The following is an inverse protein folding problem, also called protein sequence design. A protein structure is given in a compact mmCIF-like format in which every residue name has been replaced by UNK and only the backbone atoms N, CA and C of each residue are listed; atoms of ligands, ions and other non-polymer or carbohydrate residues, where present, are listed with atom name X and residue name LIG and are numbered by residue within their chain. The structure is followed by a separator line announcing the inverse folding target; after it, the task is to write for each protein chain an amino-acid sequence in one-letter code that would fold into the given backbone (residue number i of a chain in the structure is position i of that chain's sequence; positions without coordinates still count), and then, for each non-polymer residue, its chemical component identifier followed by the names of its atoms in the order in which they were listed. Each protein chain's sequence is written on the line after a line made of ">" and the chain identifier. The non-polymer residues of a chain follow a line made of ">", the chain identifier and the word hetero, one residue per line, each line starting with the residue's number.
data_IF_823676805368
#
_entry.id   IF_823676805368
#
_cell.length_a   1.000
_cell.length_b   1.000
_cell.length_c   1.000
_cell.angle_alpha   90.00
_cell.angle_beta   90.00
_cell.angle_gamma   90.00
#
_symmetry.space_group_name_H-M   'P 1'
#
loop_
_entity.id
_entity.type
_entity.pdbx_description
1 polymer ?
#
# COMPACT_ATOMS: atom_id res chain seq x y z
N UNK A 1 -37.27 33.51 -17.52
CA UNK A 1 -36.04 33.80 -17.36
C UNK A 1 -34.94 32.35 -17.34
N UNK A 2 -34.08 32.25 -17.90
CA UNK A 2 -33.18 30.65 -18.04
C UNK A 2 -32.19 31.24 -16.74
N UNK A 3 -32.67 30.40 -15.75
CA UNK A 3 -31.50 29.84 -15.04
C UNK A 3 -30.60 29.55 -15.46
N UNK A 4 -29.33 30.31 -15.00
CA UNK A 4 -28.64 29.95 -15.34
C UNK A 4 -27.55 28.77 -14.51
N UNK A 5 -27.43 27.55 -15.22
CA UNK A 5 -26.60 26.66 -14.30
C UNK A 5 -25.62 27.05 -14.21
N UNK A 6 -25.26 26.18 -12.46
CA UNK A 6 -24.25 26.29 -11.77
C UNK A 6 -22.94 26.13 -12.66
N UNK A 7 -21.64 26.28 -13.00
CA UNK A 7 -20.67 25.86 -13.74
C UNK A 7 -20.22 24.94 -13.07
N UNK A 8 -19.27 23.77 -13.36
CA UNK A 8 -17.78 23.26 -12.70
C UNK A 8 -17.56 24.36 -11.74
N UNK A 9 -16.85 25.01 -12.21
CA UNK A 9 -16.03 26.16 -11.40
C UNK A 9 -16.71 26.72 -10.17
N UNK A 10 -18.32 27.28 -10.21
CA UNK A 10 -18.75 27.64 -9.07
C UNK A 10 -19.25 26.24 -7.93
N UNK A 11 -19.31 25.02 -8.76
CA UNK A 11 -19.97 24.29 -8.23
C UNK A 11 -18.24 23.81 -6.90
N UNK A 12 -17.13 23.78 -7.81
CA UNK A 12 -15.48 23.31 -6.95
C UNK A 12 -15.88 24.86 -5.76
N UNK A 13 -15.75 26.19 -6.42
CA UNK A 13 -15.80 26.91 -5.52
C UNK A 13 -16.78 26.55 -4.15
N UNK A 14 -18.30 26.57 -4.00
CA UNK A 14 -18.96 26.06 -3.06
C UNK A 14 -18.76 24.99 -2.25
N UNK A 15 -17.65 23.76 -2.83
CA UNK A 15 -18.18 22.77 -2.12
C UNK A 15 -16.26 23.19 -1.14
N UNK A 16 -15.23 23.40 -1.88
CA UNK A 16 -14.13 23.56 -1.13
C UNK A 16 -14.42 25.56 -0.01
N UNK A 17 -15.21 25.84 -0.18
CA UNK A 17 -15.49 26.83 1.08
C UNK A 17 -16.73 25.76 1.90
N UNK A 18 -17.83 24.89 1.84
CA UNK A 18 -18.48 24.07 2.51
C UNK A 18 -17.36 23.31 2.90
N UNK A 19 -16.48 22.68 2.70
CA UNK A 19 -15.50 21.43 3.38
C UNK A 19 -14.69 22.15 4.28
N UNK A 20 -14.49 23.54 4.02
CA UNK A 20 -13.50 24.29 4.91
C UNK A 20 -15.01 24.54 6.12
N UNK A 21 -15.84 24.77 6.04
CA UNK A 21 -16.25 25.14 6.80
C UNK A 21 -17.07 24.07 8.33
N UNK A 22 -16.47 23.03 7.65
CA UNK A 22 -16.33 21.59 8.34
C UNK A 22 -15.30 21.14 8.81
N UNK A 23 -14.24 22.05 8.70
CA UNK A 23 -13.00 21.93 9.32
C UNK A 23 -12.31 20.50 8.65
N UNK A 24 -12.42 20.34 6.97
CA UNK A 24 -11.78 19.93 6.22
C UNK A 24 -10.59 19.98 6.20
N UNK A 25 -9.65 18.89 6.08
CA UNK A 25 -8.16 19.68 5.47
C UNK A 25 -7.82 19.69 4.41
N UNK A 26 -7.20 20.93 3.38
CA UNK A 26 -7.03 21.03 2.21
C UNK A 26 -7.96 20.70 1.91
N UNK A 27 -9.50 21.82 1.99
CA UNK A 27 -11.09 21.47 1.46
C UNK A 27 -10.48 21.96 -0.03
N UNK A 28 -9.82 22.72 -0.99
CA UNK A 28 -9.54 22.58 -2.00
C UNK A 28 -9.33 21.61 -2.86
N UNK A 29 -8.24 20.79 -2.52
CA UNK A 29 -7.90 19.97 -3.35
C UNK A 29 -8.89 18.22 -2.55
N UNK A 30 -9.63 17.81 -1.84
CA UNK A 30 -11.02 17.31 -1.85
C UNK A 30 -11.41 17.61 -2.84
N UNK A 31 -12.21 18.89 -2.64
CA UNK A 31 -12.85 19.22 -3.79
C UNK A 31 -12.73 18.70 -5.46
N UNK A 32 -11.32 19.19 -5.40
CA UNK A 32 -10.91 18.89 -6.71
C UNK A 32 -10.63 17.44 -6.91
N UNK A 33 -10.30 16.03 -5.97
CA UNK A 33 -10.20 15.14 -6.18
C UNK A 33 -11.65 14.33 -6.70
N UNK A 34 -12.22 14.61 -6.07
CA UNK A 34 -13.86 14.45 -5.73
C UNK A 34 -14.50 14.92 -7.37
N UNK A 35 -14.07 16.14 -7.81
CA UNK A 35 -15.08 16.60 -8.82
C UNK A 35 -14.26 15.67 -9.73
N UNK A 36 -12.65 15.71 -9.88
CA UNK A 36 -12.40 14.60 -10.89
C UNK A 36 -13.00 12.93 -10.98
N UNK A 37 -13.32 12.60 -9.94
CA UNK A 37 -13.66 11.18 -9.75
C UNK A 37 -15.14 11.27 -10.82
N UNK A 38 -16.52 12.38 -9.68
CA UNK A 38 -17.59 12.46 -10.21
C UNK A 38 -17.86 12.72 -11.60
N UNK A 39 -17.06 13.27 -12.08
CA UNK A 39 -17.43 14.10 -13.95
C UNK A 39 -16.00 12.73 -14.87
N UNK A 40 -15.57 12.24 -14.32
CA UNK A 40 -14.54 11.07 -14.93
C UNK A 40 -13.10 11.89 -15.60
N UNK A 41 -13.17 12.83 -14.80
CA UNK A 41 -11.86 14.17 -15.65
C UNK A 41 -10.77 13.84 -14.65
N UNK A 42 -9.62 14.40 -15.89
CA UNK A 42 -8.37 14.47 -14.63
C UNK A 42 -7.36 15.32 -15.59
N UNK A 43 -6.57 15.69 -15.40
CA UNK A 43 -5.59 16.56 -15.64
C UNK A 43 -5.77 17.94 -16.82
N UNK A 44 -5.84 17.82 -17.50
CA UNK A 44 -5.75 19.02 -18.35
C UNK A 44 -7.46 19.14 -19.05
N UNK A 45 -8.29 18.02 -18.86
CA UNK A 45 -9.32 17.60 -19.00
C UNK A 45 -10.48 18.05 -18.03
N UNK A 46 -9.78 18.34 -16.93
CA UNK A 46 -10.57 19.08 -15.76
C UNK A 46 -10.47 20.34 -15.77
N UNK A 47 -9.69 21.08 -16.17
CA UNK A 47 -9.18 22.80 -16.34
C UNK A 47 -9.95 22.97 -17.20
N UNK A 48 -9.99 22.16 -18.13
CA UNK A 48 -10.96 22.61 -19.50
C UNK A 48 -12.27 22.53 -19.25
N UNK A 49 -12.97 21.93 -18.64
CA UNK A 49 -14.53 21.50 -18.24
C UNK A 49 -14.83 22.38 -16.72
N UNK A 50 -13.84 23.11 -16.74
CA UNK A 50 -14.19 24.26 -15.39
C UNK A 50 -15.32 25.42 -15.89
N UNK A 51 -15.21 25.90 -16.78
CA UNK A 51 -16.58 27.04 -17.59
C UNK A 51 -17.52 25.81 -17.96
N UNK A 52 -17.48 25.21 -17.68
CA UNK A 52 -18.55 24.75 -18.34
C UNK A 52 -19.82 24.18 -18.04
N UNK A 53 -20.81 24.22 -17.79
CA UNK A 53 -22.16 23.67 -17.00
C UNK A 53 -22.18 22.60 -16.12
N UNK A 54 -22.70 22.14 -15.02
CA UNK A 54 -21.85 21.48 -13.86
C UNK A 54 -23.65 19.99 -14.74
N UNK A 55 -22.92 19.45 -14.91
CA UNK A 55 -23.56 18.07 -15.48
C UNK A 55 -24.70 17.55 -14.18
N UNK A 56 -26.22 17.95 -15.04
CA UNK A 56 -27.38 17.75 -13.93
C UNK A 56 -27.31 16.49 -13.80
N UNK A 57 -27.12 15.25 -14.34
CA UNK A 57 -26.72 13.80 -14.26
C UNK A 57 -26.01 13.46 -12.85
N UNK A 58 -25.27 14.21 -12.94
CA UNK A 58 -24.20 14.21 -12.09
C UNK A 58 -24.26 14.66 -10.70
N UNK A 59 -25.36 15.82 -10.87
CA UNK A 59 -25.31 16.95 -8.80
C UNK A 59 -26.20 15.29 -7.86
N UNK A 60 -26.49 14.88 -8.16
CA UNK A 60 -26.62 14.02 -6.91
C UNK A 60 -25.43 13.21 -6.11
N UNK A 61 -24.91 12.81 -7.50
CA UNK A 61 -23.36 12.02 -6.78
C UNK A 61 -22.69 12.61 -6.25
N UNK A 62 -22.57 14.24 -6.64
CA UNK A 62 -21.78 15.51 -6.28
C UNK A 62 -22.04 15.47 -4.94
N UNK A 63 -23.14 15.59 -4.63
CA UNK A 63 -23.82 16.25 -3.41
C UNK A 63 -23.54 15.09 -2.16
N UNK A 64 -23.84 14.10 -2.88
CA UNK A 64 -23.65 12.39 -1.97
C UNK A 64 -21.74 12.34 -1.85
N UNK A 65 -20.73 13.01 -2.66
CA UNK A 65 -19.64 12.50 -2.14
C UNK A 65 -18.73 13.84 -1.27
N UNK A 66 -19.51 15.06 -1.40
CA UNK A 66 -19.14 16.11 -0.84
C UNK A 66 -19.84 16.05 0.46
N UNK A 67 -21.71 15.20 1.20
CA UNK A 67 -21.51 15.12 2.11
C UNK A 67 -21.05 14.51 3.22
N UNK A 68 -20.27 12.88 2.32
CA UNK A 68 -19.53 12.21 3.55
C UNK A 68 -18.25 12.72 3.29
N UNK A 69 -17.31 13.58 2.37
CA UNK A 69 -16.09 14.21 3.17
C UNK A 69 -16.48 15.25 4.07
N UNK A 70 -17.77 15.80 4.07
CA UNK A 70 -17.82 16.80 5.08
C UNK A 70 -18.06 15.92 6.56
N UNK A 71 -19.02 14.84 6.53
CA UNK A 71 -18.81 13.66 7.45
C UNK A 71 -17.90 13.30 8.08
N UNK A 72 -16.35 13.74 7.54
CA UNK A 72 -14.99 13.37 8.28
C UNK A 72 -14.65 11.80 7.14
N UNK A 73 -15.60 11.34 6.20
CA UNK A 73 -14.34 10.17 5.39
C UNK A 73 -13.34 10.45 4.67
N UNK A 74 -12.47 9.44 4.76
CA UNK A 74 -11.12 9.95 3.32
C UNK A 74 -11.66 10.17 1.99
N UNK A 75 -11.46 11.12 1.11
CA UNK A 75 -11.61 11.21 -0.27
C UNK A 75 -11.34 9.48 -0.85
N UNK A 76 -10.10 9.10 -0.26
CA UNK A 76 -9.80 7.69 -1.21
C UNK A 76 -10.77 6.39 -0.79
N UNK A 77 -11.58 6.85 0.54
CA UNK A 77 -12.59 5.43 0.68
C UNK A 77 -13.77 6.27 -0.01
N UNK A 78 -14.10 7.13 -0.53
CA UNK A 78 -15.41 7.86 -0.75
C UNK A 78 -15.05 7.45 -2.57
N UNK A 79 -13.59 7.55 -3.16
CA UNK A 79 -13.24 7.41 -4.45
C UNK A 79 -13.22 5.59 -4.75
N UNK A 80 -12.64 4.89 -3.29
CA UNK A 80 -12.36 3.42 -3.72
C UNK A 80 -11.15 3.14 -4.51
N UNK A 81 -10.58 4.36 -4.42
CA UNK A 81 -8.94 4.26 -4.86
C UNK A 81 -7.87 5.27 -4.48
N UNK A 82 -6.41 4.48 -4.18
CA UNK A 82 -5.59 5.71 -4.18
C UNK A 82 -4.24 5.01 -4.96
N UNK A 83 -3.29 6.21 -5.75
CA UNK A 83 -2.53 5.63 -6.53
C UNK A 83 -0.77 5.68 -5.26
N UNK A 84 -0.10 4.64 -5.66
CA UNK A 84 0.76 4.01 -5.07
C UNK A 84 1.97 3.69 -6.02
N UNK A 85 3.23 4.17 -5.94
CA UNK A 85 4.12 3.78 -7.44
C UNK A 85 3.75 4.70 -8.49
N UNK A 86 2.56 5.06 -9.13
CA UNK A 86 1.60 5.64 -10.12
C UNK A 86 0.74 3.95 -10.58
N UNK A 87 0.68 3.30 -9.39
CA UNK A 87 -0.29 2.26 -9.58
C UNK A 87 -1.33 2.65 -9.07
N UNK A 88 -2.66 2.44 -9.16
CA UNK A 88 -3.92 2.31 -8.46
C UNK A 88 -3.99 1.37 -7.77
N UNK A 89 -4.50 1.35 -6.76
CA UNK A 89 -4.73 0.44 -5.94
C UNK A 89 -6.09 0.46 -5.58
N UNK A 90 -7.01 -0.46 -5.40
CA UNK A 90 -8.07 -0.27 -4.69
C UNK A 90 -7.80 -0.17 -3.35
N UNK A 91 -8.94 0.76 -2.41
CA UNK A 91 -8.95 0.55 -0.74
C UNK A 91 -10.33 0.96 -0.39
N UNK A 92 -10.52 0.32 0.91
CA UNK A 92 -11.58 0.21 1.45
C UNK A 92 -11.08 0.70 3.26
N UNK A 93 -12.31 0.83 3.70
CA UNK A 93 -11.75 0.95 5.30
C UNK A 93 -11.53 -0.32 5.79
N UNK A 94 -11.78 -1.73 5.51
CA UNK A 94 -10.63 -2.93 6.02
C UNK A 94 -8.91 -2.54 5.79
N UNK A 95 -8.65 -1.70 4.67
CA UNK A 95 -7.12 -1.08 4.76
C UNK A 95 -6.41 0.17 5.02
N UNK A 96 -5.48 0.29 5.49
CA UNK A 96 -4.55 1.89 6.01
C UNK A 96 -4.43 2.34 3.98
N UNK A 97 -4.98 3.43 3.96
CA UNK A 97 -4.54 3.81 2.75
C UNK A 97 -3.42 4.44 2.69
N UNK A 98 -2.62 3.87 1.29
CA UNK A 98 -1.24 3.94 0.98
C UNK A 98 -0.46 5.16 1.08
N UNK A 99 0.58 4.97 1.39
CA UNK A 99 1.10 6.71 1.78
C UNK A 99 2.42 7.22 0.55
N UNK A 100 2.22 7.81 0.70
CA UNK A 100 3.81 8.75 -0.58
C UNK A 100 5.25 8.04 0.52
N UNK A 101 5.44 8.20 1.78
CA UNK A 101 6.63 8.45 2.84
C UNK A 101 6.47 6.53 2.39
N UNK A 102 5.87 5.58 1.82
CA UNK A 102 5.91 4.13 1.86
C UNK A 102 6.88 3.87 0.76
N UNK A 103 6.50 4.87 -0.14
CA UNK A 103 7.47 5.05 -1.86
C UNK A 103 8.91 4.29 -1.53
N UNK A 104 9.15 5.56 -0.52
CA UNK A 104 10.97 5.67 -0.07
C UNK A 104 11.00 4.61 0.59
N UNK A 105 10.07 3.19 0.98
CA UNK A 105 10.73 2.08 1.53
C UNK A 105 10.98 1.12 0.26
N UNK A 106 9.74 1.08 -0.40
CA UNK A 106 9.88 0.29 -1.65
C UNK A 106 11.40 0.65 -2.23
N UNK A 107 11.86 2.06 -2.56
CA UNK A 107 12.59 2.28 -3.34
C UNK A 107 14.17 1.96 -2.89
N UNK A 108 14.16 2.18 -1.40
CA UNK A 108 15.03 1.71 -0.21
C UNK A 108 15.53 0.16 -0.24
N UNK A 109 14.55 -0.45 -0.67
CA UNK A 109 14.67 -2.03 -0.51
C UNK A 109 15.00 -2.89 -1.70
N UNK A 110 14.47 -1.92 -2.87
CA UNK A 110 14.97 -2.40 -4.11
C UNK A 110 16.59 -2.07 -4.86
N UNK A 111 16.71 -1.01 -4.11
CA UNK A 111 18.61 -0.52 -4.52
C UNK A 111 19.14 -1.48 -3.25
N UNK A 112 18.64 -1.73 -2.11
CA UNK A 112 19.47 -2.49 -1.25
C UNK A 112 19.89 -3.90 -1.85
N UNK A 113 18.73 -4.67 -2.19
CA UNK A 113 18.22 -5.42 -3.07
C UNK A 113 18.81 -5.44 -4.24
N UNK A 114 19.33 -4.35 -5.25
CA UNK A 114 20.12 -4.58 -6.50
C UNK A 114 21.46 -5.02 -5.74
N UNK A 115 22.10 -4.04 -4.41
CA UNK A 115 24.15 -4.11 -4.56
C UNK A 115 24.04 -5.92 -3.65
N UNK A 116 23.06 -6.38 -2.85
CA UNK A 116 23.37 -7.56 -2.58
C UNK A 116 23.19 -8.69 -3.23
N UNK A 117 22.67 -8.44 -4.43
CA UNK A 117 22.29 -9.64 -5.46
C UNK A 117 22.48 -9.32 -6.80
N UNK A 118 23.50 -8.70 -7.19
CA UNK A 118 23.28 -7.94 -8.43
C UNK A 118 23.29 -8.94 -9.56
N UNK A 119 22.79 -10.19 -9.49
CA UNK A 119 22.74 -11.18 -10.66
C UNK A 119 21.31 -11.61 -10.38
N UNK A 120 20.80 -11.38 -9.27
CA UNK A 120 19.13 -11.74 -8.49
C UNK A 120 18.74 -10.28 -8.75
N UNK A 121 19.22 -9.16 -8.87
CA UNK A 121 18.36 -7.81 -9.23
C UNK A 121 17.27 -7.35 -10.56
N UNK A 122 16.23 -7.03 -10.11
CA UNK A 122 15.59 -6.72 -11.50
C UNK A 122 16.54 -5.16 -11.79
N UNK A 123 15.98 -6.03 -13.51
CA UNK A 123 16.75 -4.89 -14.32
C UNK A 123 16.17 -3.52 -14.01
N UNK A 124 17.47 -2.87 -14.13
CA UNK A 124 16.66 -1.01 -13.63
C UNK A 124 15.85 -1.00 -14.89
N UNK A 125 14.52 -1.18 -15.17
CA UNK A 125 13.73 -0.92 -15.84
C UNK A 125 13.42 0.77 -15.71
N UNK A 126 13.53 1.20 -17.10
CA UNK A 126 12.98 2.77 -17.04
C UNK A 126 11.98 3.18 -15.87
N UNK A 127 12.14 4.28 -15.48
CA UNK A 127 11.39 5.07 -15.28
C UNK A 127 10.66 5.69 -16.35
N UNK A 128 9.18 4.97 -16.43
CA UNK A 128 8.19 5.57 -17.13
C UNK A 128 8.48 6.63 -17.36
N UNK A 129 8.82 7.49 -18.57
CA UNK A 129 8.12 8.41 -19.29
C UNK A 129 6.62 8.20 -19.56
N UNK A 130 5.66 8.64 -18.54
CA UNK A 130 4.29 8.88 -18.95
C UNK A 130 4.70 10.35 -20.02
N UNK A 131 4.64 10.16 -21.10
CA UNK A 131 4.78 10.80 -22.56
C UNK A 131 3.57 9.88 -23.43
N UNK A 132 2.78 10.50 -24.08
CA UNK A 132 1.93 10.52 -24.75
C UNK A 132 1.95 8.95 -25.56
N UNK A 133 0.54 8.36 -25.47
CA UNK A 133 0.09 7.88 -26.18
C UNK A 133 -1.29 8.32 -26.46
N UNK A 134 -2.15 8.76 -27.77
CA UNK A 134 -3.12 9.48 -27.91
C UNK A 134 -4.37 8.10 -27.86
N UNK A 135 -5.69 8.47 -26.89
CA UNK A 135 -6.73 7.42 -27.04
C UNK A 135 -6.91 7.36 -28.50
N UNK A 136 -7.50 6.14 -28.44
CA UNK A 136 -8.07 5.52 -30.12
C UNK A 136 -9.42 6.52 -30.25
N UNK A 137 -9.84 7.19 -31.13
CA UNK A 137 -11.24 7.81 -31.65
C UNK A 137 -12.45 6.62 -31.29
N UNK A 138 -13.01 7.06 -30.41
CA UNK A 138 -14.68 6.74 -30.32
C UNK A 138 -15.02 5.50 -30.75
N UNK A 139 -16.26 4.84 -30.18
CA UNK A 139 -17.46 4.76 -30.33
C UNK A 139 -18.03 3.95 -29.13
N UNK A 140 -19.39 4.52 -28.63
CA UNK A 140 -20.35 3.84 -27.67
C UNK A 140 -20.56 4.19 -26.60
N UNK A 141 -21.97 4.85 -25.95
CA UNK A 141 -22.09 5.12 -24.49
C UNK A 141 -22.52 3.52 -24.06
N UNK A 142 -22.05 3.18 -22.76
CA UNK A 142 -21.92 2.04 -22.16
C UNK A 142 -22.53 2.38 -20.67
N UNK A 143 -23.61 2.33 -20.09
CA UNK A 143 -24.24 2.98 -19.09
C UNK A 143 -23.19 2.56 -17.62
N UNK A 144 -23.06 3.32 -16.56
CA UNK A 144 -23.05 2.81 -15.25
C UNK A 144 -23.96 2.40 -14.43
N UNK A 145 -23.70 1.21 -13.64
CA UNK A 145 -24.74 1.32 -13.05
C UNK A 145 -24.33 1.82 -11.23
N UNK A 146 -25.18 2.05 -10.55
CA UNK A 146 -25.26 2.45 -9.20
C UNK A 146 -25.44 1.56 -8.26
N UNK A 147 -25.00 1.80 -7.10
CA UNK A 147 -25.11 0.74 -6.31
C UNK A 147 -26.21 0.03 -5.55
N UNK A 148 -26.46 -0.92 -5.58
CA UNK A 148 -27.86 -1.56 -4.58
C UNK A 148 -27.02 -3.49 -4.60
N UNK A 149 -27.58 -3.22 -3.26
CA UNK A 149 -26.78 -4.48 -2.59
C UNK A 149 -27.01 -6.00 -3.06
N UNK A 150 -26.77 -6.63 -2.71
CA UNK A 150 -26.77 -8.32 -2.16
C UNK A 150 -26.33 -9.26 -2.89
N UNK A 151 -25.29 -10.20 -3.44
CA UNK A 151 -25.17 -11.92 -2.99
C UNK A 151 -24.24 -12.60 -3.37
N UNK A 152 -23.50 -12.59 -2.92
CA UNK A 152 -22.31 -13.67 -3.63
C UNK A 152 -22.81 -15.15 -3.02
N UNK A 153 -22.70 -16.13 -4.89
CA UNK A 153 -22.88 -17.44 -3.82
C UNK A 153 -21.10 -17.97 -3.51
N UNK A 154 -21.79 -18.97 -2.38
CA UNK A 154 -20.90 -19.72 -1.92
C UNK A 154 -19.95 -20.66 -2.90
N UNK A 155 -18.77 -20.88 -2.65
CA UNK A 155 -17.87 -21.32 -3.18
C UNK A 155 -17.05 -21.83 -2.44
N UNK A 156 -17.27 -23.29 -2.04
CA UNK A 156 -16.26 -24.13 -1.27
C UNK A 156 -14.65 -23.87 -1.57
N UNK A 157 -13.84 -23.60 -0.70
CA UNK A 157 -12.23 -23.31 -0.70
C UNK A 157 -11.87 -24.82 -1.05
N UNK A 158 -11.05 -25.10 -2.53
CA UNK A 158 -10.39 -26.32 -2.49
C UNK A 158 -8.61 -26.33 -1.78
N UNK A 159 -8.50 -26.46 -1.12
CA UNK A 159 -7.03 -27.07 -0.41
C UNK A 159 -6.68 -27.58 -1.22
N UNK A 160 -5.20 -27.70 -1.52
CA UNK A 160 -4.32 -28.55 -1.90
C UNK A 160 -3.67 -29.08 -0.97
N UNK A 161 -3.73 -30.58 -0.67
CA UNK A 161 -3.12 -30.72 0.42
C UNK A 161 -1.46 -31.12 0.06
N UNK A 162 -0.96 -31.46 1.62
CA UNK A 162 0.95 -31.43 1.90
C UNK A 162 0.39 -33.18 1.54
N UNK A 163 1.48 -33.60 0.45
CA UNK A 163 1.99 -34.84 1.46
C UNK A 163 3.67 -34.84 0.56
N UNK A 164 4.40 -34.89 1.60
CA UNK A 164 6.16 -35.25 2.00
C UNK A 164 6.47 -36.51 1.07
N UNK A 165 7.60 -36.36 0.83
CA UNK A 165 8.62 -37.44 0.86
C UNK A 165 9.98 -37.11 0.74
N UNK A 166 10.68 -37.15 1.97
CA UNK A 166 12.14 -37.09 1.76
C UNK A 166 12.74 -38.62 1.47
N UNK A 167 14.21 -38.21 0.68
CA UNK A 167 15.67 -39.07 0.22
C UNK A 167 16.58 -38.54 0.11
N UNK A 168 16.87 -38.66 1.44
CA UNK A 168 18.62 -38.14 1.16
C UNK A 168 19.51 -39.31 0.59
N UNK A 169 20.60 -39.22 -0.29
CA UNK A 169 21.61 -39.54 -0.52
C UNK A 169 22.82 -39.09 -1.02
N UNK A 170 24.06 -39.42 -1.04
CA UNK A 170 25.44 -38.20 -0.44
C UNK A 170 26.05 -37.93 -1.62
N UNK A 171 27.31 -37.01 -1.17
CA UNK A 171 28.50 -37.37 -1.85
C UNK A 171 28.96 -36.19 -2.71
N UNK A 172 29.66 -35.39 -2.15
CA UNK A 172 30.61 -34.67 -2.59
C UNK A 172 31.42 -34.06 -4.29
N UNK A 173 31.47 -32.76 -4.47
CA UNK A 173 32.13 -32.39 -5.66
C UNK A 173 31.81 -30.79 -5.54
N UNK A 174 33.29 -30.28 -5.17
CA UNK A 174 33.48 -28.86 -5.39
C UNK A 174 33.07 -28.17 -6.66
N UNK A 175 32.13 -27.08 -6.18
CA UNK A 175 32.55 -25.93 -7.58
C UNK A 175 31.54 -26.64 -8.64
N UNK A 176 30.29 -25.81 -9.18
CA UNK A 176 29.14 -25.81 -10.30
C UNK A 176 28.21 -24.40 -9.50
N UNK A 177 28.21 -23.34 -10.48
CA UNK A 177 27.37 -22.33 -10.28
C UNK A 177 25.77 -22.80 -10.12
N UNK A 178 25.65 -22.04 -8.75
CA UNK A 178 24.43 -22.04 -8.14
C UNK A 178 23.08 -21.21 -9.40
N UNK A 179 22.11 -22.11 -10.02
CA UNK A 179 21.50 -21.27 -10.93
C UNK A 179 20.75 -20.68 -10.32
N UNK A 180 21.17 -19.33 -10.08
CA UNK A 180 20.25 -18.16 -9.02
C UNK A 180 18.97 -18.71 -8.73
N UNK A 181 18.83 -19.28 -7.74
CA UNK A 181 17.29 -19.45 -6.79
C UNK A 181 16.50 -18.18 -7.13
N UNK A 182 15.43 -17.90 -7.36
CA UNK A 182 14.45 -16.45 -6.88
C UNK A 182 14.50 -16.00 -5.56
N UNK A 183 14.76 -15.00 -5.07
CA UNK A 183 15.14 -14.27 -4.04
C UNK A 183 13.28 -14.46 -3.07
N UNK A 184 13.79 -14.26 -2.19
CA UNK A 184 12.29 -14.78 -1.20
C UNK A 184 11.72 -13.42 -0.74
N UNK A 185 10.98 -12.49 -0.74
CA UNK A 185 10.83 -11.09 -0.24
C UNK A 185 9.31 -11.30 0.16
N UNK A 186 9.25 -10.71 1.53
CA UNK A 186 7.93 -10.84 2.76
C UNK A 186 7.59 -9.48 3.19
N UNK A 187 6.56 -9.49 2.62
CA UNK A 187 5.54 -8.33 2.93
C UNK A 187 4.93 -8.36 4.69
N UNK A 188 4.89 -7.61 5.75
CA UNK A 188 4.25 -7.83 6.57
C UNK A 188 3.10 -6.81 7.06
N UNK A 189 2.06 -7.46 7.53
CA UNK A 189 1.21 -5.96 7.58
C UNK A 189 0.60 -5.60 6.48
N UNK A 190 0.31 -6.43 4.81
CA UNK A 190 0.35 -5.93 3.63
C UNK A 190 -0.88 -5.04 3.24
N UNK A 191 -1.53 -5.00 4.21
CA UNK A 191 -2.67 -3.82 3.99
C UNK A 191 -3.33 -4.26 2.73
N UNK A 192 -3.22 -3.01 1.83
CA UNK A 192 -4.30 -2.94 0.40
C UNK A 192 -3.04 -3.96 -0.66
N UNK A 193 -2.08 -4.29 0.00
CA UNK A 193 -0.68 -5.04 -0.87
C UNK A 193 0.00 -3.83 -1.34
N UNK A 194 -0.33 -2.74 -0.99
CA UNK A 194 0.98 -1.67 -1.66
C UNK A 194 2.81 -2.09 -1.88
N UNK A 195 3.07 -2.23 -1.14
CA UNK A 195 4.44 -2.62 -0.63
C UNK A 195 4.28 -4.02 -1.59
N UNK A 196 3.77 -5.02 -1.34
CA UNK A 196 4.18 -6.35 -1.71
C UNK A 196 3.65 -6.71 -3.68
N UNK A 197 2.78 -5.56 -4.37
CA UNK A 197 2.38 -5.54 -5.09
C UNK A 197 3.01 -4.82 -6.18
N UNK A 198 4.04 -4.19 -5.43
CA UNK A 198 4.78 -3.07 -6.13
C UNK A 198 6.00 -3.77 -6.37
N UNK A 199 6.67 -4.64 -5.31
CA UNK A 199 7.65 -5.03 -5.36
C UNK A 199 7.57 -6.31 -5.99
N UNK A 200 6.51 -6.81 -6.35
CA UNK A 200 6.45 -8.18 -7.37
C UNK A 200 6.50 -7.72 -9.31
N UNK A 201 5.88 -6.57 -9.26
CA UNK A 201 5.88 -6.08 -10.49
C UNK A 201 7.49 -5.89 -10.95
N UNK A 202 8.03 -5.01 -9.81
CA UNK A 202 9.14 -4.34 -10.18
C UNK A 202 10.64 -5.18 -10.23
N UNK A 203 10.30 -6.31 -9.27
CA UNK A 203 11.37 -7.70 -9.35
C UNK A 203 10.56 -8.71 -9.50
N UNK A 204 10.31 -8.91 -10.57
CA UNK A 204 9.49 -10.56 -11.40
C UNK A 204 10.18 -11.64 -11.25
N UNK A 205 11.45 -11.50 -10.96
CA UNK A 205 12.29 -12.63 -10.53
C UNK A 205 12.34 -13.41 -8.86
N UNK A 206 11.40 -12.11 -8.31
CA UNK A 206 11.50 -12.49 -6.63
C UNK A 206 10.00 -13.25 -6.45
N UNK A 207 9.90 -14.28 -5.31
CA UNK A 207 9.02 -14.80 -5.28
C UNK A 207 8.40 -13.79 -3.93
N UNK A 208 7.11 -13.48 -3.74
CA UNK A 208 6.76 -12.18 -3.57
C UNK A 208 5.62 -13.13 -2.36
N UNK A 209 5.53 -13.28 -0.97
CA UNK A 209 4.52 -13.34 -0.14
C UNK A 209 4.32 -12.21 0.67
N UNK A 210 3.22 -12.27 1.17
CA UNK A 210 2.85 -10.56 1.75
C UNK A 210 1.70 -11.21 3.23
N UNK A 211 2.15 -11.13 4.06
CA UNK A 211 1.05 -11.30 5.14
C UNK A 211 0.04 -10.57 5.94
N UNK A 212 -1.23 -10.79 6.46
CA UNK A 212 -1.64 -9.36 7.26
C UNK A 212 -2.73 -10.63 8.47
N UNK A 213 -2.65 -9.72 9.63
CA UNK A 213 -3.88 -10.08 10.66
C UNK A 213 -4.93 -10.17 10.32
N UNK A 214 -5.65 -9.37 8.92
CA UNK A 214 -6.81 -8.97 8.68
C UNK A 214 -7.19 -10.02 7.25
N UNK A 215 -8.19 -11.23 7.55
CA UNK A 215 -8.89 -11.99 6.17
C UNK A 215 -9.42 -10.75 5.03
N UNK A 216 -9.78 -9.27 6.07
CA UNK A 216 -10.66 -8.36 4.87
C UNK A 216 -9.20 -7.74 4.27
N UNK A 217 -7.97 -7.30 4.79
CA UNK A 217 -7.16 -6.67 4.05
C UNK A 217 -6.34 -7.25 3.00
N UNK A 218 -6.83 -8.93 3.65
CA UNK A 218 -5.82 -9.91 2.57
C UNK A 218 -6.81 -10.09 1.11
N UNK A 219 -8.27 -9.62 1.11
CA UNK A 219 -9.34 -9.73 0.52
C UNK A 219 -8.72 -8.45 -0.80
N UNK A 220 -8.47 -6.94 0.14
CA UNK A 220 -8.47 -6.16 -0.87
C UNK A 220 -6.93 -6.25 -1.45
N UNK A 221 -5.81 -6.99 -0.49
CA UNK A 221 -4.58 -6.91 -1.25
C UNK A 221 -4.59 -8.27 -2.51
N UNK A 222 -5.14 -8.87 -2.37
CA UNK A 222 -5.25 -10.30 -3.50
C UNK A 222 -5.94 -9.64 -4.48
N UNK A 223 -6.80 -8.83 -4.45
CA UNK A 223 -7.85 -8.46 -5.90
C UNK A 223 -6.67 -6.85 -6.29
N UNK A 224 -5.96 -6.13 -5.40
CA UNK A 224 -5.30 -5.40 -6.10
C UNK A 224 -3.92 -6.24 -7.02
N UNK A 225 -3.35 -7.36 -6.48
CA UNK A 225 -2.48 -8.21 -6.85
C UNK A 225 -2.80 -8.64 -8.61
N UNK A 226 -4.12 -9.52 -8.13
CA UNK A 226 -4.86 -9.68 -9.49
C UNK A 226 -5.62 -8.69 -10.93
N UNK A 227 -5.66 -7.29 -10.24
CA UNK A 227 -6.02 -6.07 -11.59
C UNK A 227 -4.37 -6.24 -11.89
N UNK A 228 -3.33 -5.53 -10.90
CA UNK A 228 -2.19 -5.54 -11.76
C UNK A 228 -1.23 -6.54 -12.06
N UNK A 229 -1.94 -7.60 -11.95
CA UNK A 229 -1.10 -9.27 -12.68
C UNK A 229 0.30 -9.33 -11.94
N UNK A 230 0.24 -8.83 -10.51
CA UNK A 230 1.31 -8.97 -9.69
C UNK A 230 0.86 -10.36 -9.66
N UNK A 231 2.33 -11.10 -8.88
CA UNK A 231 2.09 -12.43 -8.58
C UNK A 231 2.62 -12.82 -7.16
N UNK A 232 1.70 -12.47 -5.77
CA UNK A 232 1.81 -12.38 -4.90
C UNK A 232 1.42 -13.94 -4.27
N UNK A 233 1.90 -14.66 -3.04
CA UNK A 233 0.89 -15.12 -2.09
C UNK A 233 0.75 -14.87 -0.88
N UNK A 234 -0.45 -14.81 -0.60
CA UNK A 234 -1.06 -13.94 0.90
C UNK A 234 -1.06 -15.47 1.64
N UNK A 235 -0.91 -14.87 2.62
CA UNK A 235 -0.99 -15.98 4.26
C UNK A 235 -1.78 -15.11 5.65
N UNK A 236 -2.77 -15.19 6.23
CA UNK A 236 -3.29 -14.88 7.15
C UNK A 236 -2.47 -15.43 8.27
N UNK A 237 -2.00 -13.89 9.26
CA UNK A 237 -1.55 -14.36 10.55
C UNK A 237 -0.85 -13.11 11.17
N UNK A 238 -0.22 -13.78 12.29
CA UNK A 238 0.21 -12.50 12.89
C UNK A 238 1.65 -12.43 12.90
N UNK A 239 2.21 -11.59 11.84
CA UNK A 239 3.53 -11.23 11.60
C UNK A 239 4.36 -12.04 11.08
N UNK A 240 5.25 -12.39 11.77
CA UNK A 240 6.06 -13.79 11.18
C UNK A 240 5.18 -15.07 11.05
N UNK A 241 4.72 -15.36 12.01
CA UNK A 241 3.92 -16.70 12.39
C UNK A 241 3.34 -17.24 11.22
N UNK A 242 3.08 -16.74 9.91
CA UNK A 242 2.84 -17.51 8.65
C UNK A 242 4.02 -18.18 7.96
N UNK A 243 5.45 -17.18 8.15
CA UNK A 243 6.45 -17.70 7.46
C UNK A 243 6.90 -18.15 8.51
N UNK A 244 6.79 -19.49 9.30
CA UNK A 244 7.96 -20.18 10.37
C UNK A 244 8.14 -21.77 9.44
N UNK A 245 9.61 -21.85 9.98
CA UNK A 245 10.24 -22.38 8.83
C UNK A 245 10.97 -22.12 7.49
N UNK A 246 10.16 -20.68 6.90
CA UNK A 246 10.41 -20.58 5.29
C UNK A 246 11.43 -19.47 5.49
N UNK A 247 12.12 -19.72 4.41
CA UNK A 247 13.77 -19.10 4.18
C UNK A 247 13.27 -17.57 3.60
N UNK A 248 13.52 -16.35 3.96
CA UNK A 248 12.98 -14.89 3.73
C UNK A 248 14.45 -14.35 3.14
N UNK A 249 14.75 -14.23 2.10
CA UNK A 249 15.83 -13.11 1.79
C UNK A 249 15.85 -11.56 2.30
N UNK A 250 14.64 -11.31 2.30
CA UNK A 250 13.99 -9.76 2.25
C UNK A 250 12.83 -9.72 3.50
N UNK A 251 12.45 -8.67 3.83
CA UNK A 251 11.86 -8.64 5.11
C UNK A 251 11.24 -6.96 4.84
N UNK A 252 10.20 -6.96 4.94
CA UNK A 252 9.70 -5.50 4.55
C UNK A 252 8.21 -5.28 5.44
N UNK A 253 8.03 -4.11 5.75
CA UNK A 253 7.34 -3.62 7.17
C UNK A 253 6.52 -2.39 6.97
N UNK A 254 5.54 -2.25 6.75
CA UNK A 254 4.91 -0.54 7.12
C UNK A 254 4.13 -1.44 8.54
N UNK A 255 4.18 -1.69 9.21
CA UNK A 255 3.52 -1.75 11.04
C UNK A 255 2.96 -1.12 11.79
N UNK A 256 1.88 -1.10 12.29
CA UNK A 256 1.14 0.44 12.93
C UNK A 256 2.55 0.36 14.18
N UNK A 257 2.44 2.01 13.68
CA UNK A 257 3.60 2.67 14.97
C UNK A 257 3.09 3.44 15.63
N UNK A 258 1.75 3.92 15.91
CA UNK A 258 1.26 5.17 17.00
C UNK A 258 1.07 4.29 17.62
N UNK A 259 1.34 5.51 19.21
CA UNK A 259 0.95 4.44 20.17
C UNK A 259 -0.39 5.04 20.94
N UNK A 260 -0.61 3.65 21.20
CA UNK A 260 -2.09 3.89 21.73
C UNK A 260 -2.80 5.15 22.35
N UNK A 261 -2.25 5.46 23.22
CA UNK A 261 -2.07 7.16 23.87
C UNK A 261 -2.79 8.22 22.68
N UNK A 262 -1.70 8.20 21.68
CA UNK A 262 -1.77 9.15 20.61
C UNK A 262 -3.12 8.81 19.53
N UNK A 263 -4.06 7.83 19.55
CA UNK A 263 -5.09 7.61 18.35
C UNK A 263 -5.36 8.48 18.53
N UNK A 264 -6.42 8.93 19.82
CA UNK A 264 -7.40 9.61 19.73
C UNK A 264 -7.30 11.40 19.44
N UNK A 265 -6.09 11.14 19.64
CA UNK A 265 -5.58 12.79 19.09
C UNK A 265 -5.29 12.82 17.33
N UNK A 266 -5.59 11.78 16.50
CA UNK A 266 -4.85 11.66 15.50
C UNK A 266 -6.07 12.94 14.70
N UNK A 267 -5.77 13.10 13.14
CA UNK A 267 -7.14 13.78 12.53
C UNK A 267 -8.56 12.99 12.31
N UNK A 268 -9.29 13.11 12.42
CA UNK A 268 -10.92 12.86 12.76
C UNK A 268 -10.93 11.90 11.41
N UNK A 269 -10.74 11.91 10.35
CA UNK A 269 -10.77 10.59 9.01
C UNK A 269 -9.75 9.75 9.25
N UNK A 270 -8.53 10.08 10.39
CA UNK A 270 -7.79 8.80 9.94
C UNK A 270 -7.81 7.77 11.43
N UNK A 271 -8.37 8.50 12.28
CA UNK A 271 -8.79 8.12 14.01
C UNK A 271 -9.98 7.60 13.67
N UNK A 272 -11.32 7.71 13.21
CA UNK A 272 -12.72 6.99 13.04
C UNK A 272 -12.83 6.85 11.42
N UNK A 273 -11.93 6.82 10.42
CA UNK A 273 -12.43 5.78 9.33
C UNK A 273 -11.21 4.56 8.92
N UNK A 274 -9.81 4.86 9.27
CA UNK A 274 -8.91 4.06 8.80
C UNK A 274 -8.75 2.90 10.60
N UNK A 275 -8.66 1.57 9.92
CA UNK A 275 -8.64 0.36 10.98
C UNK A 275 -7.78 0.54 11.90
N UNK A 276 -8.18 0.84 13.24
CA UNK A 276 -7.25 0.71 14.23
C UNK A 276 -6.34 -0.41 14.16
N UNK A 277 -6.98 -1.39 13.89
CA UNK A 277 -5.82 -2.68 13.83
C UNK A 277 -4.08 -1.64 12.94
N UNK A 278 -4.50 -0.99 11.80
CA UNK A 278 -3.30 -0.72 11.14
C UNK A 278 -2.36 0.32 11.83
N UNK A 279 -2.95 0.82 12.89
CA UNK A 279 -2.85 2.19 13.71
C UNK A 279 -1.95 2.15 14.82
N UNK A 280 -2.44 0.91 15.86
CA UNK A 280 -2.07 0.99 17.32
C UNK A 280 -0.57 0.25 17.01
N UNK A 281 0.21 0.79 17.55
CA UNK A 281 1.55 0.26 17.48
C UNK A 281 1.48 -0.23 19.29
N UNK A 282 1.10 -0.10 20.49
CA UNK A 282 1.00 -0.22 21.34
C UNK A 282 1.50 0.75 22.38
N UNK A 283 1.91 0.73 23.35
CA UNK A 283 1.51 1.55 24.77
C UNK A 283 2.75 2.45 23.83
N UNK A 284 3.69 2.29 23.01
CA UNK A 284 5.01 3.24 22.77
C UNK A 284 5.02 2.95 21.57
N UNK A 285 4.30 2.47 20.82
CA UNK A 285 4.29 2.66 19.06
C UNK A 285 5.02 1.54 18.93
N UNK A 286 6.08 0.79 19.52
CA UNK A 286 6.74 -0.09 18.95
C UNK A 286 6.74 -1.52 18.98
N UNK A 287 5.83 -1.88 19.77
CA UNK A 287 4.94 -3.47 19.76
C UNK A 287 5.46 -4.31 18.80
N UNK A 288 4.77 -3.98 17.67
CA UNK A 288 5.26 -4.86 16.39
C UNK A 288 6.62 -5.25 15.70
N UNK A 289 7.06 -4.26 15.87
CA UNK A 289 9.34 -4.15 15.81
C UNK A 289 9.67 -5.12 16.78
N UNK A 290 8.98 -4.95 18.39
CA UNK A 290 9.57 -5.77 19.22
C UNK A 290 9.03 -7.39 19.25
N UNK A 291 7.89 -7.72 18.71
CA UNK A 291 7.27 -8.87 18.30
C UNK A 291 8.14 -9.84 17.37
N UNK A 292 8.38 -8.76 16.35
CA UNK A 292 9.00 -8.97 14.95
C UNK A 292 10.23 -9.68 14.93
N UNK A 293 11.28 -8.77 15.95
CA UNK A 293 12.17 -9.67 16.74
C UNK A 293 12.56 -10.52 17.29
N UNK A 294 11.11 -10.65 18.21
CA UNK A 294 11.34 -12.29 18.85
C UNK A 294 10.97 -13.47 18.24
N UNK A 295 10.14 -12.85 16.86
CA UNK A 295 10.01 -14.04 15.89
C UNK A 295 10.66 -14.24 15.23
N UNK A 296 12.07 -13.51 14.89
CA UNK A 296 12.81 -14.08 13.49
C UNK A 296 13.13 -15.03 13.50
N UNK A 297 13.37 -15.87 14.99
CA UNK A 297 13.91 -17.09 14.70
C UNK A 297 13.01 -18.50 14.31
N UNK A 298 11.51 -17.67 14.21
CA UNK A 298 10.58 -18.93 13.37
C UNK A 298 10.97 -18.64 12.13
N UNK A 299 12.03 -17.79 11.58
CA UNK A 299 12.28 -18.22 9.63
C UNK A 299 13.21 -19.25 9.76
N UNK A 300 13.63 -19.80 8.61
CA UNK A 300 14.44 -20.40 7.99
C UNK A 300 15.77 -20.22 8.74
N UNK A 301 16.21 -18.89 8.52
CA UNK A 301 17.44 -17.80 8.84
C UNK A 301 16.88 -16.55 8.88
N UNK A 302 17.54 -15.72 9.69
CA UNK A 302 17.22 -13.90 9.41
C UNK A 302 17.30 -13.46 8.10
N UNK A 303 16.50 -12.22 7.90
CA UNK A 303 16.66 -11.96 6.24
C UNK A 303 18.17 -11.06 6.13
N UNK A 304 18.56 -11.22 5.04
CA UNK A 304 19.64 -10.30 4.54
C UNK A 304 19.11 -9.23 4.72
N UNK A 305 18.45 -8.67 4.41
CA UNK A 305 17.70 -7.14 4.13
C UNK A 305 16.36 -7.31 5.06
N UNK A 306 16.80 -6.39 6.10
CA UNK A 306 15.10 -5.80 6.77
C UNK A 306 14.97 -4.55 6.43
N UNK A 307 13.39 -3.88 6.32
CA UNK A 307 13.29 -2.70 5.81
C UNK A 307 12.00 -2.33 6.77
N UNK A 308 11.74 -1.22 7.44
CA UNK A 308 10.49 -0.57 8.11
C UNK A 308 10.19 0.87 8.22
N UNK A 309 9.22 0.81 7.80
CA UNK A 309 8.32 2.62 7.91
C UNK A 309 8.16 2.57 9.49
N UNK A 310 8.28 3.81 10.21
CA UNK A 310 8.11 4.23 11.30
C UNK A 310 7.64 5.34 11.53
N UNK A 311 7.41 5.45 12.20
CA UNK A 311 6.39 6.77 13.55
C UNK A 311 7.81 8.03 13.48
N UNK A 312 7.63 9.22 13.44
CA UNK A 312 8.91 10.48 13.56
C UNK A 312 9.15 10.21 15.28
N UNK A 313 10.15 10.27 15.37
CA UNK A 313 11.40 10.03 16.55
C UNK A 313 11.10 8.45 17.27
N UNK A 314 11.12 7.54 16.10
CA UNK A 314 11.27 5.94 16.54
C UNK A 314 12.22 5.14 16.02
N UNK A 315 13.36 6.50 14.95
CA UNK A 315 14.29 5.52 14.51
C UNK A 315 15.48 4.83 14.78
N UNK A 316 15.90 5.94 15.84
CA UNK A 316 16.51 5.52 16.71
C UNK A 316 16.29 4.01 17.88
N UNK A 317 15.51 4.20 18.15
CA UNK A 317 15.10 3.07 18.95
C UNK A 317 14.99 1.54 17.99
N UNK A 318 13.80 1.91 16.89
CA UNK A 318 14.25 0.78 15.85
C UNK A 318 15.26 0.46 15.37
N UNK A 319 16.35 1.25 15.48
CA UNK A 319 17.61 0.76 14.69
C UNK A 319 18.40 0.02 15.90
N UNK A 320 17.96 0.58 16.89
CA UNK A 320 18.58 -0.49 18.32
C UNK A 320 18.31 -1.64 18.51
N UNK A 321 16.88 -2.07 18.56
CA UNK A 321 16.14 -3.15 18.34
C UNK A 321 16.96 -4.53 17.21
N UNK A 322 17.01 -3.31 15.97
CA UNK A 322 17.78 -4.48 14.61
C UNK A 322 18.84 -4.42 15.43
N UNK A 323 19.93 -3.90 15.86
CA UNK A 323 21.63 -3.57 16.65
C UNK A 323 21.46 -5.10 17.64
N UNK A 324 20.44 -5.11 18.44
CA UNK A 324 20.29 -5.79 19.36
C UNK A 324 20.32 -7.18 19.48
N UNK A 325 19.41 -7.79 18.07
CA UNK A 325 19.31 -8.47 16.96
C UNK A 325 20.05 -9.29 16.85
N UNK A 326 21.26 -8.29 16.04
CA UNK A 326 22.82 -8.90 16.09
C UNK A 326 23.02 -9.69 14.60
N UNK A 327 21.57 -9.43 13.40
CA UNK A 327 21.71 -10.55 12.91
C UNK A 327 22.76 -9.18 11.31
N UNK A 328 22.30 -8.20 11.56
CA UNK A 328 22.74 -7.13 10.47
C UNK A 328 24.15 -6.57 10.81
N UNK A 329 25.38 -6.38 9.52
CA UNK A 329 26.56 -5.80 10.04
C UNK A 329 26.19 -3.97 10.03
N UNK A 330 25.11 -3.48 9.08
CA UNK A 330 24.93 -2.07 8.42
C UNK A 330 23.29 -2.07 9.17
N UNK A 331 23.26 -0.71 9.46
CA UNK A 331 22.06 -0.50 10.29
C UNK A 331 22.16 1.00 9.61
N UNK A 332 21.35 1.40 8.45
CA UNK A 332 20.60 2.43 7.91
C UNK A 332 19.45 3.03 8.42
N UNK A 333 19.65 4.46 8.69
CA UNK A 333 18.53 5.52 8.78
C UNK A 333 17.91 6.24 7.56
N UNK A 334 16.81 5.96 6.82
CA UNK A 334 16.32 7.03 5.99
C UNK A 334 15.36 7.44 5.80
N UNK A 335 15.47 8.94 5.69
CA UNK A 335 14.71 10.31 5.89
C UNK A 335 13.46 10.35 4.62
N UNK A 336 12.53 10.65 4.86
CA UNK A 336 11.70 11.33 3.80
C UNK A 336 11.86 12.47 3.20
N UNK A 337 10.83 13.18 1.94
CA UNK A 337 11.78 14.01 1.42
C UNK A 337 11.41 15.40 2.26
N UNK A 338 10.93 15.31 3.59
CA UNK A 338 11.15 16.38 4.13
C UNK A 338 11.91 16.64 5.41
N UNK A 339 12.80 15.53 5.52
CA UNK A 339 14.15 14.98 5.94
C UNK A 339 13.67 14.61 7.54
N UNK A 340 12.62 14.16 7.72
CA UNK A 340 12.17 13.39 8.68
C UNK A 340 12.10 12.06 8.64
N UNK A 341 13.14 11.37 9.88
CA UNK A 341 13.55 9.72 9.62
C UNK A 341 12.24 9.00 9.74
N UNK A 342 11.77 8.06 8.44
CA UNK A 342 11.00 7.83 8.34
C UNK A 342 10.83 6.25 8.08
N UNK A 343 12.49 5.54 7.41
CA UNK A 343 12.75 4.01 7.81
C UNK A 343 13.72 3.83 8.20
N UNK A 344 13.72 2.74 8.51
CA UNK A 344 15.59 1.95 9.15
C UNK A 344 15.70 0.88 8.29
N UNK A 345 16.28 0.45 7.57
CA UNK A 345 17.10 -0.86 7.11
C UNK A 345 18.65 -1.50 7.86
N UNK A 346 17.92 -3.03 8.18
CA UNK A 346 19.18 -3.94 8.59
C UNK A 346 19.83 -4.69 7.38
N UNK A 347 20.94 -4.73 6.99
CA UNK A 347 22.27 -5.18 6.13
C UNK A 347 22.81 -6.23 6.58
N UNK A 348 22.86 -7.17 6.24
CA UNK A 348 24.16 -8.26 5.99
C UNK A 348 24.51 -8.40 4.78
N UNK A 349 25.92 -8.18 4.34
CA UNK A 349 26.49 -8.25 3.45
C UNK A 349 27.31 -9.50 3.17
#
# INVERSE_FOLDING_TARGET
>A
MMTTKQSIREAFAEASSFLAAHEVMEPQRNAQLLLEHVLGLSGASYYMALPDPFPDERQQAWEEVISRKAAGEPAQYIIGEQEFYGIPFQVTPAVLIPRPETELLVEAVLQQAARLWPQGAAPAGRAASAAEQEPPQGQGAGRVPGPADAELPDREAARPAAQGSAAAAPGGGAGTADGLRPLVAADIGTGSGAIAVTLALHAPRWQVYASDISADALRVAARNAEVSGAQVAFEEGNLLEPFAGRRVDILVSNPPYIPAADIPGLQPEVRDHEPRTALDGGADGLAPYRIMMQQLPLLQEPPRLIGFELGIGQAGEVADLLRQAGHWDEIMIIPDLAGIERHVLGVRR
#
